data_IF_210515526375
#
_entry.id   IF_210515526375
#
_cell.length_a   1.000
_cell.length_b   1.000
_cell.length_c   1.000
_cell.angle_alpha   90.00
_cell.angle_beta   90.00
_cell.angle_gamma   90.00
#
_symmetry.space_group_name_H-M   'P 1'
#
loop_
_entity.id
_entity.type
_entity.pdbx_description
1 polymer ?
#
# COMPACT_ATOMS: atom_id res chain seq x y z
N UNK A 1 16.98 -6.95 13.43
CA UNK A 1 17.16 -7.83 12.61
C UNK A 1 18.72 -8.55 11.79
N UNK A 2 19.80 -8.20 11.71
CA UNK A 2 20.94 -8.63 12.07
C UNK A 2 21.35 -9.18 13.19
N UNK A 3 21.22 -8.48 14.20
CA UNK A 3 21.49 -9.07 15.47
C UNK A 3 20.49 -10.09 16.38
N UNK A 4 19.70 -10.35 15.25
CA UNK A 4 18.43 -11.11 15.43
C UNK A 4 18.39 -12.72 14.55
N UNK A 5 19.47 -12.58 13.98
CA UNK A 5 19.44 -13.68 12.52
C UNK A 5 18.62 -13.75 11.40
N UNK A 6 18.02 -12.33 10.96
CA UNK A 6 17.13 -12.06 10.00
C UNK A 6 17.81 -11.62 8.99
N UNK A 7 19.03 -11.33 8.59
CA UNK A 7 19.64 -10.67 7.63
C UNK A 7 18.59 -10.72 6.11
N UNK A 8 18.52 -12.29 6.10
CA UNK A 8 17.47 -12.93 4.82
C UNK A 8 16.47 -11.93 4.96
N UNK A 9 15.82 -11.47 5.96
CA UNK A 9 14.08 -10.81 5.53
C UNK A 9 14.40 -9.58 5.52
N UNK A 10 15.95 -8.68 5.82
CA UNK A 10 15.97 -7.44 5.37
C UNK A 10 15.73 -7.25 3.70
N UNK A 11 14.82 -6.14 3.17
CA UNK A 11 14.24 -5.98 2.39
C UNK A 11 14.13 -4.17 2.77
N UNK A 12 14.28 -3.44 1.26
CA UNK A 12 13.71 -1.99 1.18
C UNK A 12 12.69 -1.13 1.91
N UNK A 13 11.98 -2.19 1.77
CA UNK A 13 10.58 -1.77 2.69
C UNK A 13 10.40 -1.44 3.83
N UNK A 14 11.70 -1.63 5.05
CA UNK A 14 12.15 -1.64 6.28
C UNK A 14 12.17 -0.18 6.94
N UNK A 15 12.56 0.31 6.14
CA UNK A 15 13.46 1.87 6.53
C UNK A 15 12.76 2.90 5.47
N UNK A 16 12.21 4.36 5.85
CA UNK A 16 11.86 5.12 5.46
C UNK A 16 12.39 5.70 4.53
N UNK A 17 13.89 6.35 4.51
CA UNK A 17 14.66 6.90 3.18
C UNK A 17 15.70 6.50 2.87
N UNK A 18 16.24 5.24 3.84
CA UNK A 18 17.96 5.03 3.97
C UNK A 18 17.43 3.17 3.72
N UNK A 19 17.28 2.85 1.99
CA UNK A 19 16.96 1.23 1.90
C UNK A 19 17.99 0.32 1.98
N UNK A 20 17.99 -0.42 2.43
CA UNK A 20 19.13 -1.85 2.37
C UNK A 20 18.72 -2.60 1.08
N UNK A 21 19.04 -2.15 -0.47
CA UNK A 21 18.76 -2.44 -1.87
C UNK A 21 19.58 -3.82 -1.81
N UNK A 22 19.25 -4.70 -2.80
CA UNK A 22 20.48 -5.67 -2.68
C UNK A 22 21.35 -5.34 -3.73
N UNK A 23 22.58 -6.22 -4.23
CA UNK A 23 23.52 -5.83 -4.74
C UNK A 23 24.49 -6.84 -5.31
N UNK A 24 24.28 -6.93 -6.61
CA UNK A 24 24.61 -8.27 -7.38
C UNK A 24 24.04 -8.52 -8.40
N UNK A 25 24.50 -9.56 -9.65
CA UNK A 25 24.00 -9.65 -10.89
C UNK A 25 22.39 -10.64 -10.28
N UNK A 26 22.23 -11.82 -9.60
CA UNK A 26 21.18 -12.09 -9.36
C UNK A 26 21.89 -13.56 -8.72
N UNK A 27 20.48 -14.10 -8.34
CA UNK A 27 21.16 -15.76 -7.95
C UNK A 27 21.79 -16.12 -6.50
N UNK A 28 22.40 -17.24 -6.70
CA UNK A 28 23.48 -17.44 -5.36
C UNK A 28 24.64 -16.95 -5.13
N UNK A 29 25.17 -16.70 -5.95
CA UNK A 29 26.66 -15.89 -6.43
C UNK A 29 26.45 -14.56 -5.25
N UNK A 30 25.33 -14.03 -5.12
CA UNK A 30 25.48 -12.30 -4.24
C UNK A 30 24.82 -12.89 -3.05
N UNK A 31 24.69 -14.46 -2.72
CA UNK A 31 24.09 -14.86 -1.10
C UNK A 31 25.83 -14.33 -0.04
N UNK A 32 25.31 -14.15 1.30
CA UNK A 32 26.23 -13.33 2.17
C UNK A 32 26.02 -14.65 3.56
N UNK A 33 27.21 -14.52 4.22
CA UNK A 33 27.19 -15.13 5.64
C UNK A 33 26.77 -14.27 6.68
N UNK A 34 25.63 -14.33 7.43
CA UNK A 34 24.93 -13.25 8.55
C UNK A 34 25.81 -13.52 9.82
N UNK A 35 25.95 -12.97 10.83
CA UNK A 35 26.80 -13.54 11.95
C UNK A 35 26.27 -14.41 13.13
N UNK A 36 24.82 -14.33 12.82
CA UNK A 36 23.59 -14.95 14.09
C UNK A 36 22.79 -15.92 13.27
N UNK A 37 22.85 -16.52 11.96
CA UNK A 37 22.22 -17.50 11.42
C UNK A 37 23.35 -18.40 10.20
N UNK A 38 22.57 -19.47 10.43
CA UNK A 38 23.13 -20.55 8.87
C UNK A 38 22.42 -19.63 8.00
N UNK A 39 21.51 -19.47 8.03
CA UNK A 39 20.71 -18.95 6.56
C UNK A 39 21.34 -17.74 5.40
N UNK A 40 21.66 -18.01 4.89
CA UNK A 40 22.38 -16.84 4.16
C UNK A 40 21.80 -16.14 3.56
N UNK A 41 21.81 -14.57 3.23
CA UNK A 41 21.80 -13.41 3.07
C UNK A 41 22.26 -12.86 1.74
N UNK A 42 20.99 -12.12 1.02
CA UNK A 42 21.21 -11.50 -0.43
C UNK A 42 22.47 -10.58 -0.16
N UNK A 43 23.30 -10.07 -0.68
CA UNK A 43 24.35 -8.77 -0.63
C UNK A 43 23.19 -7.76 -0.85
N UNK A 44 23.76 -6.81 0.58
CA UNK A 44 22.80 -5.51 0.12
C UNK A 44 24.02 -4.32 0.68
N UNK A 45 23.47 -3.25 -0.37
CA UNK A 45 23.77 -1.72 0.14
C UNK A 45 23.29 -1.00 0.65
N UNK A 46 23.87 0.71 1.19
CA UNK A 46 22.89 1.31 1.82
C UNK A 46 22.32 2.15 0.56
N UNK A 47 21.35 2.44 0.20
CA UNK A 47 20.89 3.53 -0.88
C UNK A 47 19.31 4.41 -0.20
N UNK A 48 19.34 5.65 -1.24
CA UNK A 48 18.03 6.30 -0.75
C UNK A 48 17.05 5.73 -1.70
N UNK A 49 15.73 5.83 -1.33
CA UNK A 49 14.82 6.04 -1.97
C UNK A 49 14.68 6.65 -3.01
N UNK A 50 14.08 5.94 -4.23
CA UNK A 50 13.69 7.14 -5.21
C UNK A 50 12.94 7.96 -4.73
N UNK A 51 11.92 7.75 -4.32
CA UNK A 51 10.88 8.80 -3.73
C UNK A 51 11.40 10.06 -3.34
N UNK A 52 12.81 9.92 -2.15
CA UNK A 52 13.26 10.85 -1.14
C UNK A 52 14.24 11.28 -2.41
N UNK A 53 14.92 11.09 -3.43
CA UNK A 53 16.03 11.45 -4.81
C UNK A 53 15.09 12.32 -5.65
N UNK A 54 13.50 11.75 -5.85
CA UNK A 54 12.77 13.01 -6.44
C UNK A 54 12.62 13.94 -6.19
N UNK A 55 12.34 13.75 -4.32
CA UNK A 55 12.38 15.28 -4.17
C UNK A 55 13.53 16.16 -4.08
N UNK A 56 14.03 15.35 -3.97
CA UNK A 56 15.93 16.00 -4.07
C UNK A 56 16.33 16.91 -4.92
N UNK A 57 15.57 16.02 -6.02
CA UNK A 57 15.68 16.49 -7.62
C UNK A 57 14.40 17.58 -7.61
N UNK A 58 13.69 18.07 -7.38
CA UNK A 58 12.56 18.90 -7.56
C UNK A 58 12.90 20.15 -6.64
N UNK A 59 13.88 20.24 -5.24
CA UNK A 59 14.12 20.63 -4.59
C UNK A 59 15.01 21.51 -4.64
N UNK A 60 16.20 20.71 -5.61
CA UNK A 60 17.57 21.64 -6.21
C UNK A 60 17.17 22.49 -6.78
N UNK A 61 18.16 23.62 -6.48
CA UNK A 61 17.58 24.79 -7.44
C UNK A 61 18.46 24.81 -9.09
N UNK A 62 19.99 24.09 -8.62
CA UNK A 62 20.17 24.01 -9.87
C UNK A 62 20.19 22.82 -10.92
N UNK A 63 19.12 22.22 -10.58
CA UNK A 63 18.68 21.35 -11.30
C UNK A 63 17.33 21.46 -11.93
N UNK A 64 16.73 21.44 -10.74
CA UNK A 64 15.22 21.72 -11.19
C UNK A 64 14.51 22.80 -11.52
N UNK A 65 15.46 24.26 -11.48
CA UNK A 65 15.10 25.07 -12.45
C UNK A 65 14.92 24.99 -13.94
N UNK A 66 16.09 24.30 -13.87
CA UNK A 66 15.91 24.05 -15.73
C UNK A 66 15.04 23.40 -16.64
N UNK A 67 14.50 22.81 -16.00
CA UNK A 67 13.46 21.35 -15.66
C UNK A 67 12.04 21.95 -15.27
N UNK A 68 11.65 23.33 -15.10
CA UNK A 68 10.46 23.79 -14.37
C UNK A 68 9.50 23.51 -15.44
N UNK A 69 8.53 22.28 -15.11
CA UNK A 69 7.13 22.44 -15.84
C UNK A 69 6.53 23.25 -14.65
N UNK A 70 6.39 24.37 -14.84
CA UNK A 70 5.99 25.67 -13.71
C UNK A 70 4.41 24.92 -12.89
N UNK A 71 4.19 23.70 -13.09
CA UNK A 71 2.73 23.15 -12.80
C UNK A 71 2.37 22.26 -11.45
N UNK A 72 3.64 21.56 -11.07
CA UNK A 72 3.39 20.36 -10.17
C UNK A 72 3.70 20.33 -9.10
N UNK A 73 4.18 21.70 -8.98
CA UNK A 73 4.84 22.15 -6.99
C UNK A 73 2.88 22.52 -6.40
N UNK A 74 1.84 22.65 -7.45
CA UNK A 74 0.34 23.34 -6.99
C UNK A 74 0.04 22.14 -6.58
N UNK A 75 -0.05 21.82 -5.10
CA UNK A 75 -0.97 20.34 -4.70
C UNK A 75 -0.67 19.30 -3.98
N UNK A 76 0.49 19.49 -3.13
CA UNK A 76 1.24 18.58 -2.13
C UNK A 76 0.94 19.57 -0.73
N UNK A 77 0.01 18.72 0.29
CA UNK A 77 0.36 19.35 1.73
C UNK A 77 0.90 18.74 2.72
N UNK A 78 1.15 19.13 3.39
CA UNK A 78 1.79 18.37 4.65
C UNK A 78 0.93 18.45 5.62
N UNK A 79 1.10 16.95 6.37
CA UNK A 79 0.10 16.75 7.64
C UNK A 79 1.25 17.01 8.78
N UNK A 80 2.35 17.79 8.59
CA UNK A 80 3.44 18.69 9.95
C UNK A 80 3.46 19.84 9.69
N UNK A 81 2.85 20.87 10.27
CA UNK A 81 2.67 21.95 10.31
C UNK A 81 3.88 22.51 11.30
N UNK A 82 5.24 23.01 10.97
CA UNK A 82 6.09 23.65 11.61
C UNK A 82 7.08 22.61 12.31
N UNK A 83 7.92 22.98 13.30
CA UNK A 83 9.09 22.12 13.81
C UNK A 83 8.58 21.47 14.40
N UNK A 84 8.99 20.15 13.80
CA UNK A 84 8.88 18.58 14.36
C UNK A 84 9.08 18.74 15.89
N UNK A 85 8.89 18.22 16.72
CA UNK A 85 9.01 17.89 18.06
C UNK A 85 9.46 16.38 18.03
N UNK A 86 11.18 16.54 18.26
CA UNK A 86 11.87 15.14 18.38
C UNK A 86 11.28 14.21 19.58
N UNK A 87 10.87 14.45 20.17
CA UNK A 87 9.88 13.77 21.15
C UNK A 87 9.17 12.45 20.42
N UNK A 88 8.38 13.22 19.04
CA UNK A 88 7.80 11.79 18.64
C UNK A 88 8.49 11.31 17.62
N UNK A 89 8.31 9.88 17.35
CA UNK A 89 8.78 9.53 15.59
C UNK A 89 7.09 10.05 14.90
N UNK A 90 7.96 9.78 13.67
CA UNK A 90 7.06 10.34 12.66
C UNK A 90 5.56 9.48 12.45
N UNK A 91 5.35 8.25 12.79
CA UNK A 91 4.34 7.70 13.11
C UNK A 91 3.36 8.87 14.02
N UNK A 92 4.02 8.05 15.24
CA UNK A 92 3.21 8.64 16.47
C UNK A 92 3.14 9.90 16.28
N UNK A 93 3.66 11.13 15.49
CA UNK A 93 2.89 12.25 15.51
C UNK A 93 1.30 12.35 14.27
N UNK A 94 1.81 11.20 13.06
CA UNK A 94 0.75 11.14 12.51
C UNK A 94 -0.34 11.08 12.80
N UNK A 95 -0.34 9.55 13.63
CA UNK A 95 -1.51 8.58 14.42
C UNK A 95 -2.07 10.08 15.56
N UNK A 96 -1.20 10.39 16.14
CA UNK A 96 -1.95 11.75 17.15
C UNK A 96 -2.78 12.60 16.26
N UNK A 97 -3.00 12.44 15.26
CA UNK A 97 -3.84 13.71 14.56
C UNK A 97 -5.46 13.16 14.11
N UNK A 98 -4.81 11.61 14.39
CA UNK A 98 -6.27 10.80 14.14
C UNK A 98 -6.96 10.24 15.71
N UNK A 99 -5.97 10.61 16.77
CA UNK A 99 -6.51 9.76 18.31
C UNK A 99 -8.09 11.21 18.66
N UNK A 100 -7.87 12.31 18.37
CA UNK A 100 -8.64 12.78 18.46
C UNK A 100 -10.75 12.53 18.15
N UNK A 101 -10.92 11.44 16.84
CA UNK A 101 -11.80 11.13 16.23
C UNK A 101 -12.05 9.78 16.97
N UNK A 102 -11.19 8.99 17.55
CA UNK A 102 -11.71 7.52 17.43
C UNK A 102 -12.62 7.32 18.62
N UNK A 103 -13.67 6.25 17.85
CA UNK A 103 -14.85 6.14 18.40
C UNK A 103 -15.97 7.05 18.28
N UNK A 104 -15.71 7.99 17.41
CA UNK A 104 -16.33 9.54 17.06
C UNK A 104 -16.97 8.70 15.28
N UNK A 105 -18.66 8.88 15.36
CA UNK A 105 -19.71 8.69 14.41
C UNK A 105 -18.69 9.95 12.94
N UNK A 106 -19.35 9.49 11.65
CA UNK A 106 -18.60 10.08 10.61
C UNK A 106 -19.08 12.09 10.91
N UNK A 107 -20.52 11.92 11.20
CA UNK A 107 -21.41 13.50 11.26
C UNK A 107 -20.49 13.95 12.34
N UNK A 108 -20.69 13.37 13.49
CA UNK A 108 -19.60 14.18 14.70
C UNK A 108 -18.12 14.67 13.99
N UNK A 109 -17.36 13.75 13.39
CA UNK A 109 -16.23 14.17 13.18
C UNK A 109 -16.36 15.70 11.89
N UNK A 110 -17.15 15.56 10.98
CA UNK A 110 -17.64 16.58 9.88
C UNK A 110 -18.08 17.46 11.10
N UNK A 111 -19.01 17.62 11.62
CA UNK A 111 -19.08 18.81 12.81
C UNK A 111 -17.60 19.31 13.49
N UNK A 112 -16.94 18.64 14.23
CA UNK A 112 -15.43 19.27 15.11
C UNK A 112 -14.97 19.34 14.09
N UNK A 113 -14.62 19.22 12.39
CA UNK A 113 -13.99 19.76 11.32
C UNK A 113 -14.48 21.16 10.55
N UNK A 114 -16.05 20.94 11.13
CA UNK A 114 -16.83 22.60 10.11
C UNK A 114 -16.88 22.04 8.86
N UNK A 115 -17.11 20.45 8.45
CA UNK A 115 -17.34 20.37 6.93
C UNK A 115 -18.69 19.96 6.80
N UNK A 116 -18.76 19.77 5.27
CA UNK A 116 -19.83 18.68 4.81
C UNK A 116 -19.04 18.22 3.43
N UNK A 117 -18.76 16.96 3.48
CA UNK A 117 -18.53 16.22 2.55
C UNK A 117 -19.43 15.64 1.57
N UNK A 118 -21.12 15.63 2.03
CA UNK A 118 -22.15 15.47 1.03
C UNK A 118 -22.19 13.90 1.13
N UNK A 119 -22.93 13.51 -0.15
CA UNK A 119 -22.29 11.61 -0.55
C UNK A 119 -21.70 12.00 -1.58
N UNK A 120 -20.41 11.24 -1.24
CA UNK A 120 -19.35 10.58 -2.30
C UNK A 120 -19.31 8.98 -1.94
N UNK A 121 -18.65 8.34 -3.01
CA UNK A 121 -18.38 6.79 -3.64
C UNK A 121 -16.79 7.38 -2.78
N UNK A 122 -16.21 8.50 -2.74
CA UNK A 122 -14.54 8.35 -2.10
C UNK A 122 -14.89 9.34 -0.57
N UNK A 123 -16.03 9.23 -0.15
CA UNK A 123 -16.12 9.65 0.92
C UNK A 123 -15.76 9.42 2.58
N UNK A 124 -15.13 8.47 2.58
CA UNK A 124 -14.06 7.76 3.64
C UNK A 124 -12.91 8.82 3.39
N UNK A 125 -12.40 8.39 1.97
CA UNK A 125 -11.34 9.07 2.01
C UNK A 125 -11.03 10.21 2.02
N UNK A 126 -11.78 10.74 1.52
CA UNK A 126 -11.94 12.32 1.56
C UNK A 126 -12.05 12.70 3.27
N UNK A 127 -12.51 12.30 4.44
CA UNK A 127 -12.99 12.30 5.62
C UNK A 127 -11.53 12.38 5.96
N UNK A 128 -10.83 11.24 5.72
CA UNK A 128 -9.55 11.02 6.36
C UNK A 128 -8.68 11.62 6.18
N UNK A 129 -8.52 12.20 4.84
CA UNK A 129 -8.02 13.53 4.25
C UNK A 129 -8.15 14.57 4.91
N UNK A 130 -9.20 14.95 5.62
CA UNK A 130 -9.47 16.62 6.55
C UNK A 130 -9.33 16.31 8.32
N UNK A 131 -9.42 14.74 8.11
CA UNK A 131 -8.89 14.40 9.87
C UNK A 131 -7.33 14.67 9.69
N UNK A 132 -6.49 14.73 8.77
CA UNK A 132 -5.32 15.07 8.70
C UNK A 132 -4.86 16.28 8.14
N UNK A 133 -5.83 17.21 8.47
CA UNK A 133 -5.56 18.57 7.78
C UNK A 133 -5.35 18.82 6.34
N UNK A 134 -5.85 17.83 5.72
CA UNK A 134 -5.48 18.40 3.72
C UNK A 134 -6.61 17.77 3.14
N UNK A 135 -6.38 18.60 1.93
CA UNK A 135 -7.64 17.81 0.97
C UNK A 135 -7.22 17.37 -0.34
N UNK A 136 -6.04 17.02 -0.61
CA UNK A 136 -5.23 16.24 -1.95
C UNK A 136 -4.83 14.55 -1.28
N UNK A 137 -5.03 14.03 -1.51
CA UNK A 137 -3.83 12.57 -1.32
C UNK A 137 -2.81 12.64 -1.94
N UNK A 138 -1.69 13.82 -2.28
CA UNK A 138 -0.60 14.51 -2.66
C UNK A 138 -0.01 14.69 -1.15
N UNK A 139 -0.21 14.20 -0.32
CA UNK A 139 0.63 14.28 1.26
C UNK A 139 1.52 14.28 1.01
N UNK A 140 3.02 15.08 1.46
CA UNK A 140 4.46 15.60 0.94
C UNK A 140 5.11 14.45 1.74
N UNK A 141 4.70 14.61 3.37
CA UNK A 141 5.41 12.82 3.73
C UNK A 141 5.46 11.53 3.22
N UNK A 142 3.73 11.16 3.19
CA UNK A 142 3.51 10.28 2.55
C UNK A 142 4.14 10.13 1.15
N UNK A 143 4.17 10.58 0.17
CA UNK A 143 5.13 10.92 -1.31
C UNK A 143 6.28 10.55 -0.90
N UNK A 144 7.15 11.27 -0.05
CA UNK A 144 8.59 11.00 0.61
C UNK A 144 8.95 9.93 0.84
N UNK A 145 8.10 9.44 1.26
CA UNK A 145 8.35 8.05 2.54
C UNK A 145 7.58 6.33 1.89
N UNK A 146 7.03 6.93 0.64
CA UNK A 146 6.51 5.87 -0.29
C UNK A 146 5.94 4.94 0.54
N UNK A 147 4.65 5.91 1.15
CA UNK A 147 3.05 5.59 2.12
C UNK A 147 2.41 5.66 1.06
N UNK A 148 1.15 4.39 0.96
CA UNK A 148 0.04 5.04 0.06
C UNK A 148 -1.27 4.94 1.16
N UNK A 149 -1.46 5.51 1.44
CA UNK A 149 -3.40 5.23 1.94
C UNK A 149 -4.22 5.00 1.51
N UNK A 150 -4.79 3.56 2.38
CA UNK A 150 -6.12 3.09 1.95
C UNK A 150 -7.04 3.03 3.42
N UNK A 151 -8.10 3.00 2.93
CA UNK A 151 -9.32 3.03 3.78
C UNK A 151 -9.75 1.58 4.21
N UNK A 152 -9.88 1.40 5.31
CA UNK A 152 -10.43 0.00 5.55
C UNK A 152 -11.87 -0.01 6.33
N UNK A 153 -12.85 -0.44 5.26
CA UNK A 153 -14.15 -0.17 5.85
C UNK A 153 -14.93 -1.67 6.73
N UNK A 154 -14.75 -1.79 7.79
CA UNK A 154 -15.79 -2.94 8.10
C UNK A 154 -16.63 -2.94 8.60
N UNK A 155 -17.35 -3.97 8.32
CA UNK A 155 -18.61 -4.61 8.44
C UNK A 155 -19.01 -4.64 10.34
N UNK A 156 -20.23 -4.73 10.71
CA UNK A 156 -20.16 -4.57 11.98
C UNK A 156 -19.64 -6.14 12.61
N UNK A 157 -19.74 -6.77 11.91
CA UNK A 157 -18.63 -8.06 12.27
C UNK A 157 -16.83 -8.09 12.27
N UNK A 158 -16.46 -6.87 11.78
CA UNK A 158 -15.27 -6.58 12.43
C UNK A 158 -14.87 -6.97 10.88
N UNK A 159 -15.10 -7.64 9.89
CA UNK A 159 -14.89 -7.86 8.26
C UNK A 159 -14.96 -7.26 7.36
N UNK A 160 -13.87 -6.50 6.40
CA UNK A 160 -13.98 -5.72 5.72
C UNK A 160 -15.19 -5.90 4.55
N UNK A 161 -15.78 -4.77 3.97
CA UNK A 161 -16.82 -5.23 2.80
C UNK A 161 -16.56 -5.16 1.67
N UNK A 162 -15.24 -5.02 1.31
CA UNK A 162 -14.47 -5.61 0.22
C UNK A 162 -13.14 -5.85 0.69
N UNK A 163 -12.56 -6.96 -0.51
CA UNK A 163 -11.00 -6.94 -0.37
C UNK A 163 -10.41 -6.00 -1.03
N UNK A 164 -9.08 -5.67 -0.96
CA UNK A 164 -8.26 -4.64 -1.32
C UNK A 164 -7.73 -4.40 -2.74
N UNK A 165 -8.33 -4.14 -3.51
CA UNK A 165 -7.59 -3.88 -5.01
C UNK A 165 -6.26 -3.03 -5.40
N UNK A 166 -5.53 -3.87 -5.88
CA UNK A 166 -4.08 -3.10 -6.89
C UNK A 166 -4.55 -2.64 -7.86
N UNK A 167 -3.66 -2.04 -8.79
CA UNK A 167 -3.96 -1.89 -10.32
C UNK A 167 -4.20 -3.18 -10.98
N UNK A 168 -4.94 -3.13 -12.70
CA UNK A 168 -5.08 -4.23 -13.15
C UNK A 168 -3.75 -4.10 -14.00
N UNK A 169 -2.92 -5.86 -14.06
CA UNK A 169 -1.82 -5.66 -14.30
C UNK A 169 -2.42 -6.31 -15.89
N UNK A 170 -1.29 -5.81 -16.94
CA UNK A 170 -1.63 -6.20 -18.42
C UNK A 170 -0.74 -7.62 -18.66
N UNK A 171 -1.59 -8.54 -18.93
CA UNK A 171 -1.01 -10.03 -19.14
C UNK A 171 0.27 -9.92 -20.16
N UNK A 172 0.28 -8.84 -21.21
CA UNK A 172 1.75 -8.80 -21.71
C UNK A 172 3.31 -8.68 -20.80
N UNK A 173 2.65 -7.78 -19.70
CA UNK A 173 3.97 -7.21 -18.99
C UNK A 173 4.32 -8.13 -18.00
N UNK A 174 2.86 -8.73 -17.15
CA UNK A 174 3.14 -9.98 -16.58
C UNK A 174 4.07 -11.21 -17.21
N UNK A 175 3.88 -11.57 -18.47
CA UNK A 175 4.29 -12.78 -19.03
C UNK A 175 5.75 -12.67 -18.80
N UNK A 176 5.98 -11.26 -18.87
CA UNK A 176 7.75 -10.88 -19.40
C UNK A 176 8.43 -10.56 -17.72
N UNK A 177 7.74 -9.94 -16.52
CA UNK A 177 8.11 -9.91 -15.58
C UNK A 177 8.53 -11.18 -14.98
N UNK A 178 9.66 -10.43 -13.60
CA UNK A 178 9.86 -11.48 -12.62
C UNK A 178 9.55 -11.17 -11.90
N UNK A 179 9.55 -11.35 -10.15
CA UNK A 179 8.85 -11.38 -8.81
C UNK A 179 9.22 -9.73 -8.74
N UNK A 180 10.60 -9.96 -8.49
CA UNK A 180 11.85 -8.64 -8.29
C UNK A 180 11.29 -7.21 -8.93
N UNK A 181 11.08 -7.31 -9.94
CA UNK A 181 10.87 -6.22 -11.04
C UNK A 181 9.43 -6.22 -11.12
N UNK A 182 8.14 -6.63 -10.60
CA UNK A 182 6.85 -7.05 -11.21
C UNK A 182 6.42 -5.35 -10.38
N UNK A 183 5.18 -5.56 -10.99
CA UNK A 183 4.25 -4.11 -10.55
C UNK A 183 3.70 -4.59 -8.90
N UNK A 184 3.43 -5.59 -9.11
CA UNK A 184 2.59 -6.26 -7.70
C UNK A 184 3.79 -6.16 -6.50
N UNK A 185 4.89 -6.91 -6.66
CA UNK A 185 6.16 -6.47 -5.78
C UNK A 185 6.39 -5.25 -5.58
N UNK A 186 6.62 -4.50 -6.20
CA UNK A 186 6.85 -2.51 -5.98
C UNK A 186 5.48 -2.61 -5.34
N UNK A 187 4.20 -2.68 -5.43
CA UNK A 187 2.69 -2.70 -4.43
C UNK A 187 2.93 -2.66 -3.39
N UNK A 188 3.75 -3.94 -2.85
CA UNK A 188 3.88 -4.99 -1.78
C UNK A 188 4.93 -4.02 -0.84
N UNK A 189 6.10 -3.12 -1.40
CA UNK A 189 7.32 -2.79 -0.99
C UNK A 189 6.59 -1.64 -0.21
N UNK A 190 5.28 -0.63 -0.76
CA UNK A 190 5.15 0.49 -0.36
C UNK A 190 4.89 0.34 1.31
N UNK A 191 4.42 0.96 2.31
CA UNK A 191 4.06 1.31 3.24
C UNK A 191 2.35 1.69 2.83
N UNK A 192 1.95 1.24 3.77
CA UNK A 192 0.40 1.52 4.13
C UNK A 192 -0.13 2.21 5.39
N UNK A 193 -0.54 3.15 4.79
CA UNK A 193 -1.33 3.87 5.70
C UNK A 193 -2.80 3.11 5.82
N UNK A 194 -3.28 3.15 7.07
CA UNK A 194 -5.11 2.35 7.34
C UNK A 194 -5.76 3.05 8.00
N UNK A 195 -6.28 4.19 7.82
CA UNK A 195 -7.78 4.34 8.25
C UNK A 195 -8.91 3.71 8.38
N UNK A 196 -9.42 3.56 9.56
CA UNK A 196 -10.71 1.99 9.94
C UNK A 196 -11.92 2.54 9.87
N UNK A 197 -12.36 2.30 9.92
CA UNK A 197 -13.64 3.09 9.68
C UNK A 197 -15.23 1.64 9.85
N UNK A 198 -15.77 1.98 10.74
CA UNK A 198 -16.62 0.39 11.18
C UNK A 198 -17.94 0.52 11.43
N UNK A 199 -18.99 0.09 10.58
CA UNK A 199 -20.27 -0.03 10.71
C UNK A 199 -20.72 -0.54 12.02
N UNK A 200 -21.84 0.55 12.77
CA UNK A 200 -22.29 0.13 13.91
C UNK A 200 -23.62 -1.17 13.49
N UNK A 201 -24.43 -0.32 12.69
CA UNK A 201 -25.34 -1.19 11.90
C UNK A 201 -25.27 -1.89 10.94
N UNK A 202 -26.22 -2.68 10.42
CA UNK A 202 -26.12 -4.29 9.34
C UNK A 202 -26.18 -3.18 8.08
N UNK A 203 -26.92 -2.08 7.81
CA UNK A 203 -27.12 -1.35 6.78
C UNK A 203 -26.09 0.06 6.59
N UNK A 204 -25.78 0.27 5.97
CA UNK A 204 -25.12 1.78 5.45
C UNK A 204 -26.15 2.55 5.13
N UNK A 205 -26.89 2.72 6.24
CA UNK A 205 -27.92 3.67 5.92
C UNK A 205 -27.51 5.64 6.36
N UNK A 206 -26.58 5.96 7.17
CA UNK A 206 -25.98 7.26 7.19
C UNK A 206 -24.68 7.36 8.04
N UNK A 207 -24.09 8.16 7.55
CA UNK A 207 -23.25 8.89 8.40
C UNK A 207 -22.63 8.63 9.77
N UNK A 208 -23.61 8.89 10.52
CA UNK A 208 -24.07 8.31 11.89
C UNK A 208 -23.88 6.62 12.26
N UNK A 209 -24.12 5.77 11.31
CA UNK A 209 -23.96 4.37 11.58
C UNK A 209 -22.80 3.74 11.27
N UNK A 210 -21.78 4.95 11.33
CA UNK A 210 -20.50 4.58 11.00
C UNK A 210 -19.37 5.16 11.70
N UNK A 211 -18.50 4.44 12.63
CA UNK A 211 -17.62 5.16 13.44
C UNK A 211 -16.18 4.94 13.15
N UNK A 212 -15.28 6.31 13.35
CA UNK A 212 -13.85 5.50 13.25
C UNK A 212 -12.99 4.60 14.43
N UNK A 213 -12.45 4.28 13.60
CA UNK A 213 -11.94 2.77 14.35
C UNK A 213 -10.67 3.48 15.34
N UNK A 214 -9.94 4.45 14.33
CA UNK A 214 -8.58 4.42 14.56
C UNK A 214 -7.88 4.49 12.65
N UNK A 215 -6.53 4.85 13.38
CA UNK A 215 -5.64 4.45 11.96
C UNK A 215 -4.15 3.70 12.47
N UNK A 216 -3.40 2.54 11.37
CA UNK A 216 -2.19 2.38 11.84
C UNK A 216 -1.65 2.56 10.73
N UNK A 217 -0.27 2.35 10.63
CA UNK A 217 0.67 2.32 9.81
C UNK A 217 1.25 0.79 9.65
N UNK A 218 1.34 0.08 8.21
CA UNK A 218 1.58 -1.42 7.91
C UNK A 218 2.83 -1.48 6.90
N UNK A 219 3.42 -2.45 7.20
CA UNK A 219 3.89 -3.28 6.03
C UNK A 219 3.69 -4.48 5.82
N UNK A 220 3.73 -5.47 4.81
CA UNK A 220 3.23 -6.79 4.77
C UNK A 220 4.49 -7.39 5.10
N UNK A 221 4.17 -8.31 6.36
CA UNK A 221 5.25 -9.11 6.86
C UNK A 221 5.78 -9.90 5.70
N UNK A 222 7.10 -10.53 5.83
CA UNK A 222 7.85 -11.45 5.09
C UNK A 222 7.25 -12.56 4.51
N UNK A 223 6.66 -12.93 5.66
CA UNK A 223 5.90 -15.11 4.89
C UNK A 223 4.75 -14.43 4.48
N UNK A 224 4.22 -13.17 4.56
CA UNK A 224 2.58 -12.74 4.07
C UNK A 224 3.32 -12.43 2.51
N UNK A 225 4.22 -11.82 2.24
CA UNK A 225 4.85 -11.64 1.09
C UNK A 225 5.02 -12.43 0.23
N UNK A 226 6.08 -13.59 1.10
CA UNK A 226 5.97 -14.64 0.14
C UNK A 226 5.01 -15.76 -0.26
N UNK A 227 4.01 -15.78 0.17
CA UNK A 227 2.59 -15.97 -0.11
C UNK A 227 2.11 -15.14 -0.87
N UNK A 228 2.18 -14.02 -1.24
CA UNK A 228 1.35 -13.11 -2.31
C UNK A 228 2.85 -13.60 -3.52
N UNK A 229 3.81 -13.68 -3.85
CA UNK A 229 5.34 -13.80 -4.34
C UNK A 229 4.40 -15.48 -5.10
N UNK A 230 3.72 -16.08 -4.59
CA UNK A 230 3.11 -17.66 -4.84
C UNK A 230 2.43 -17.63 -5.66
N UNK A 231 1.77 -16.58 -5.22
CA UNK A 231 0.11 -16.58 -6.05
C UNK A 231 0.20 -15.90 -7.58
N UNK A 232 1.11 -14.40 -7.50
CA UNK A 232 2.34 -13.55 -8.75
C UNK A 232 3.01 -14.90 -8.94
N UNK A 233 3.56 -15.67 -8.84
CA UNK A 233 4.27 -16.64 -9.95
C UNK A 233 3.54 -17.98 -10.43
N UNK A 234 2.16 -18.31 -9.77
CA UNK A 234 1.23 -19.22 -10.16
C UNK A 234 0.71 -18.72 -11.38
N UNK A 235 0.16 -16.70 -11.36
CA UNK A 235 -0.42 -16.20 -12.32
C UNK A 235 0.49 -16.00 -13.42
N UNK A 236 1.94 -15.87 -13.21
CA UNK A 236 2.79 -15.58 -14.56
C UNK A 236 2.40 -17.01 -15.28
N UNK A 237 2.67 -18.22 -14.61
CA UNK A 237 3.44 -19.18 -15.57
C UNK A 237 2.25 -19.61 -15.95
N UNK A 238 0.67 -19.17 -15.29
CA UNK A 238 -0.51 -19.83 -16.06
C UNK A 238 -0.86 -18.71 -17.54
N UNK A 239 -0.48 -17.29 -17.50
CA UNK A 239 -0.58 -16.67 -18.33
C UNK A 239 0.65 -16.88 -19.32
N UNK A 240 2.35 -17.20 -19.43
CA UNK A 240 2.94 -18.28 -20.21
C UNK A 240 2.53 -19.11 -20.84
N UNK A 241 1.61 -20.27 -20.23
CA UNK A 241 1.01 -21.47 -20.70
C UNK A 241 -0.45 -20.58 -21.64
N UNK A 242 -0.89 -19.70 -21.69
CA UNK A 242 -2.11 -19.43 -22.02
C UNK A 242 -3.47 -19.43 -21.76
N UNK A 243 -3.42 -19.75 -20.39
CA UNK A 243 -4.34 -19.63 -19.50
C UNK A 243 -4.75 -18.61 -18.76
N UNK A 244 -5.78 -18.21 -19.04
CA UNK A 244 -6.54 -17.25 -18.19
C UNK A 244 -7.78 -17.20 -17.38
N UNK A 245 -8.33 -18.33 -17.47
CA UNK A 245 -9.32 -18.50 -16.51
C UNK A 245 -9.84 -19.22 -15.38
N UNK A 246 -8.01 -19.40 -14.94
CA UNK A 246 -7.88 -20.62 -13.94
C UNK A 246 -6.60 -20.03 -12.87
N UNK A 247 -7.27 -19.19 -12.23
CA UNK A 247 -6.15 -18.05 -11.25
C UNK A 247 -6.65 -18.63 -9.64
N UNK A 248 -5.97 -18.05 -9.13
CA UNK A 248 -6.31 -18.09 -7.34
C UNK A 248 -6.83 -17.16 -7.09
N UNK A 249 -8.15 -18.19 -7.13
CA UNK A 249 -9.62 -17.69 -6.22
C UNK A 249 -9.35 -17.54 -4.89
N UNK A 250 -10.39 -16.38 -3.55
CA UNK A 250 -10.25 -16.29 -2.94
C UNK A 250 -10.88 -17.42 -1.89
N UNK A 251 -11.48 -18.12 -2.60
CA UNK A 251 -11.49 -20.03 -1.67
C UNK A 251 -10.65 -20.52 -1.59
N UNK A 252 -10.05 -20.45 -2.24
CA UNK A 252 -8.41 -21.24 -1.94
C UNK A 252 -7.64 -20.88 -0.40
N UNK A 253 -8.38 -20.22 -0.24
CA UNK A 253 -7.67 -19.72 1.41
C UNK A 253 -6.37 -19.07 1.86
N UNK A 254 -5.95 -18.52 0.55
CA UNK A 254 -5.19 -17.76 0.28
C UNK A 254 -4.67 -16.64 1.01
N UNK A 255 -3.54 -16.09 1.26
CA UNK A 255 -3.76 -14.02 1.41
C UNK A 255 -4.16 -13.22 0.29
N UNK A 256 -4.21 -13.82 -0.95
CA UNK A 256 -4.39 -12.58 -2.38
C UNK A 256 -4.41 -13.64 -3.31
N UNK A 257 -5.58 -13.07 -4.02
CA UNK A 257 -5.90 -13.47 -5.13
C UNK A 257 -6.28 -12.91 -6.37
N UNK A 258 -6.38 -13.52 -7.50
CA UNK A 258 -6.82 -12.81 -8.64
C UNK A 258 -8.02 -12.24 -9.07
N UNK A 259 -9.17 -11.56 -9.63
CA UNK A 259 -10.32 -11.68 -9.57
C UNK A 259 -9.95 -10.32 -10.94
N UNK A 260 -11.51 -10.32 -11.64
CA UNK A 260 -11.32 -8.90 -12.53
C UNK A 260 -11.48 -7.78 -11.76
N UNK A 261 -10.90 -6.87 -12.73
CA UNK A 261 -11.13 -5.54 -12.26
C UNK A 261 -11.76 -4.27 -12.80
N UNK A 262 -11.86 -5.06 -14.40
CA UNK A 262 -12.70 -4.15 -15.66
C UNK A 262 -14.35 -4.01 -15.06
N UNK A 263 -14.52 -2.62 -15.81
CA UNK A 263 -15.66 -1.85 -15.34
C UNK A 263 -16.96 -2.82 -16.16
N UNK A 264 -16.54 -3.49 -17.33
CA UNK A 264 -17.44 -4.30 -18.27
C UNK A 264 -17.03 -5.34 -19.01
N UNK A 265 -17.64 -5.68 -19.18
CA UNK A 265 -17.22 -7.41 -20.13
C UNK A 265 -15.78 -6.89 -21.94
N UNK A 266 -16.35 -5.78 -22.26
CA UNK A 266 -15.93 -5.27 -23.45
C UNK A 266 -14.17 -4.42 -22.62
N UNK A 267 -13.92 -3.81 -21.83
CA UNK A 267 -12.90 -3.73 -20.85
C UNK A 267 -11.89 -4.81 -20.74
N UNK A 268 -11.10 -5.25 -22.02
CA UNK A 268 -10.40 -5.45 -21.89
C UNK A 268 -8.29 -5.68 -22.30
N UNK A 269 -8.04 -6.21 -22.20
CA UNK A 269 -6.29 -6.13 -22.47
C UNK A 269 -5.74 -7.08 -23.18
N UNK A 270 -4.83 -7.07 -24.32
CA UNK A 270 -4.48 -8.11 -24.57
C UNK A 270 -3.53 -8.86 -24.30
N UNK A 271 -3.50 -10.34 -24.91
CA UNK A 271 -2.31 -11.29 -23.93
C UNK A 271 -1.33 -11.70 -24.72
N UNK A 272 -0.32 -12.48 -24.37
CA UNK A 272 0.95 -12.97 -25.19
C UNK A 272 -0.08 -13.41 -26.62
N UNK A 273 -0.84 -14.59 -26.82
CA UNK A 273 -1.20 -15.03 -27.96
C UNK A 273 -1.92 -14.33 -28.62
N UNK A 274 -2.31 -12.91 -27.99
CA UNK A 274 -3.13 -11.95 -28.84
C UNK A 274 -4.55 -12.02 -28.73
N UNK A 275 -4.97 -12.82 -27.77
CA UNK A 275 -6.46 -13.10 -27.64
C UNK A 275 -6.89 -11.30 -26.38
N UNK A 276 -7.92 -11.06 -26.53
CA UNK A 276 -8.57 -10.04 -25.84
C UNK A 276 -8.90 -10.55 -24.37
N UNK A 277 -7.92 -10.39 -23.01
CA UNK A 277 -8.68 -11.02 -21.80
C UNK A 277 -9.41 -9.67 -21.10
N UNK A 278 -10.37 -9.73 -20.34
CA UNK A 278 -10.67 -8.90 -19.63
C UNK A 278 -9.72 -8.52 -18.09
N UNK A 279 -9.72 -7.57 -18.00
CA UNK A 279 -8.91 -6.92 -16.97
C UNK A 279 -9.00 -7.39 -15.67
N UNK A 280 -7.87 -7.92 -14.81
CA UNK A 280 -7.49 -8.51 -13.98
C UNK A 280 -6.68 -8.10 -13.31
N UNK A 281 -7.36 -8.19 -11.43
CA UNK A 281 -6.25 -7.79 -10.48
C UNK A 281 -5.68 -8.35 -9.62
N UNK A 282 -4.70 -8.53 -8.75
CA UNK A 282 -4.66 -8.83 -7.78
C UNK A 282 -4.73 -8.03 -6.58
N UNK A 283 -5.69 -8.80 -5.54
CA UNK A 283 -6.55 -8.61 -4.50
C UNK A 283 -5.66 -9.10 -3.00
N UNK A 284 -5.43 -8.21 -1.86
CA UNK A 284 -5.70 -8.83 -0.36
C UNK A 284 -6.71 -9.42 -0.32
N UNK A 285 -6.98 -10.50 0.31
CA UNK A 285 -8.52 -11.17 0.66
C UNK A 285 -8.78 -10.38 2.17
N UNK A 286 -10.05 -9.74 2.46
CA UNK A 286 -10.60 -9.21 3.39
C UNK A 286 -10.81 -9.77 4.90
N UNK A 287 -10.96 -11.46 4.62
CA UNK A 287 -10.34 -11.63 6.23
C UNK A 287 -8.95 -11.87 6.49
N UNK A 288 -7.92 -11.73 5.14
CA UNK A 288 -6.62 -11.23 6.07
C UNK A 288 -6.60 -9.95 6.44
N UNK A 289 -7.24 -8.81 5.60
CA UNK A 289 -7.19 -7.51 6.11
C UNK A 289 -8.14 -7.59 7.98
N UNK A 290 -8.76 -8.41 7.96
CA UNK A 290 -9.73 -8.42 9.39
C UNK A 290 -8.49 -8.39 10.02
N UNK A 291 -7.48 -9.78 9.91
CA UNK A 291 -6.17 -10.46 10.70
C UNK A 291 -5.62 -9.27 11.05
N UNK A 292 -5.46 -8.54 10.25
CA UNK A 292 -4.30 -7.24 10.16
C UNK A 292 -4.70 -6.34 10.97
N UNK A 293 -5.90 -5.64 10.68
CA UNK A 293 -6.73 -5.04 11.78
C UNK A 293 -6.93 -5.32 12.89
N UNK A 294 -7.21 -6.22 13.74
CA UNK A 294 -7.25 -6.36 14.43
C UNK A 294 -5.73 -7.16 15.26
N UNK A 295 -4.97 -7.23 14.73
CA UNK A 295 -3.71 -7.34 15.46
C UNK A 295 -3.05 -5.78 15.90
N UNK A 296 -3.36 -4.92 15.02
CA UNK A 296 -2.80 -3.33 14.87
C UNK A 296 -3.94 -2.08 15.87
N UNK A 297 -4.85 -2.40 16.23
CA UNK A 297 -5.87 -1.70 16.84
C UNK A 297 -6.42 -2.34 17.86
N UNK A 298 -6.36 -3.49 18.31
CA UNK A 298 -7.25 -4.23 19.50
C UNK A 298 -6.26 -3.78 20.66
#
# INVERSE_FOLDING_TARGET
>A
MIKDGRADQLSERLTRYLAACTKGVGHDRDMREQPFSDVPAKQRALSLKSSYMNKVFNESEDIGNSIRRKEDVRGYQSVIEGIWSEKLTFDEHVLSIFEPFIGRDCKEIEGILGIDLGRSKQYYNLLALRMAGVVTKHIKEFVDADITMKIVRLKRNGVPKEDMSFPYFKYTDLAVQTWEESDLSEQMDKRFFFPVFQMTEVKDSDKSSVIFKGAFFWYMPFDDLMTVKEVWEDTARKIRSGVYDDFVKKSDGRISHVRPHARDRADTTPTPDGKDMMKKCFWLNSDYIAKVVKENLS
#
